data_IF_190109367588
#
_entry.id   IF_190109367588
#
_cell.length_a   1.000
_cell.length_b   1.000
_cell.length_c   1.000
_cell.angle_alpha   90.00
_cell.angle_beta   90.00
_cell.angle_gamma   90.00
#
_symmetry.space_group_name_H-M   'P 1'
#
loop_
_entity.id
_entity.type
_entity.pdbx_description
1 polymer ?
#
# COMPACT_ATOMS: atom_id res chain seq x y z
N UNK A 1 0.46 17.70 49.36
CA UNK A 1 0.62 17.08 48.19
C UNK A 1 -0.48 16.54 47.68
N UNK A 2 -0.87 16.73 46.53
CA UNK A 2 -2.28 16.06 46.55
C UNK A 2 -2.26 14.31 46.31
N UNK A 3 -2.71 13.76 47.19
CA UNK A 3 -2.73 12.10 46.78
C UNK A 3 -3.35 11.65 45.97
N UNK A 4 -2.89 11.46 44.94
CA UNK A 4 -3.75 10.60 43.70
C UNK A 4 -3.46 8.83 43.53
N UNK A 5 -3.00 8.03 44.38
CA UNK A 5 -3.16 6.84 44.48
C UNK A 5 -3.84 6.39 44.22
N UNK A 6 -4.14 5.24 43.42
CA UNK A 6 -5.25 4.18 42.94
C UNK A 6 -6.54 4.75 42.40
N UNK A 7 -6.49 6.33 42.42
CA UNK A 7 -7.31 7.18 41.43
C UNK A 7 -7.12 6.73 39.72
N UNK A 8 -8.02 6.60 39.28
CA UNK A 8 -7.77 6.33 37.53
C UNK A 8 -8.24 8.18 37.03
N UNK A 9 -6.88 7.65 36.19
CA UNK A 9 -6.99 9.25 35.20
C UNK A 9 -6.35 8.81 33.88
N UNK A 10 -7.34 8.61 33.00
CA UNK A 10 -7.33 8.20 31.80
C UNK A 10 -7.15 6.81 31.76
N UNK A 11 -6.28 6.30 30.97
CA UNK A 11 -6.28 4.75 30.79
C UNK A 11 -4.66 4.54 32.07
N UNK A 12 -4.48 5.57 33.24
CA UNK A 12 -3.24 5.42 34.10
C UNK A 12 -3.91 5.20 35.61
N UNK A 13 -2.95 4.48 36.28
CA UNK A 13 -3.89 4.42 37.93
C UNK A 13 -1.81 4.39 38.40
N UNK A 14 -2.18 5.50 38.92
CA UNK A 14 -0.69 6.16 40.13
C UNK A 14 -0.70 4.56 41.11
N UNK A 15 0.09 3.88 41.39
CA UNK A 15 0.28 3.32 42.29
C UNK A 15 1.47 3.27 43.35
N UNK A 16 2.67 3.39 43.14
CA UNK A 16 3.22 3.83 44.14
C UNK A 16 3.74 4.96 43.78
N UNK A 17 4.32 6.00 45.14
CA UNK A 17 5.04 7.39 44.68
C UNK A 17 7.05 7.30 44.58
N UNK A 18 7.27 7.55 43.89
CA UNK A 18 8.53 7.26 43.65
C UNK A 18 9.57 8.49 44.05
N UNK A 19 9.09 9.53 44.71
CA UNK A 19 9.65 10.78 45.19
C UNK A 19 9.56 11.75 43.44
N UNK A 20 10.14 13.20 44.51
CA UNK A 20 10.07 14.21 43.26
C UNK A 20 8.73 14.57 42.00
N UNK A 21 8.29 14.42 42.92
CA UNK A 21 6.40 14.73 42.23
C UNK A 21 6.27 13.06 41.01
N UNK A 22 7.16 12.28 41.28
CA UNK A 22 6.60 11.09 39.97
C UNK A 22 6.16 9.91 40.97
N UNK A 23 4.95 9.52 39.86
CA UNK A 23 4.35 7.86 40.04
C UNK A 23 4.79 6.85 39.60
N UNK A 24 4.67 5.47 39.54
CA UNK A 24 4.32 4.66 38.94
C UNK A 24 3.15 4.19 38.99
N UNK A 25 3.08 4.17 37.37
CA UNK A 25 1.42 4.02 37.51
C UNK A 25 1.48 2.75 36.24
N UNK A 26 0.35 2.03 36.58
CA UNK A 26 -0.38 1.01 35.70
C UNK A 26 -1.13 1.68 34.65
N UNK A 27 -0.98 1.07 33.57
CA UNK A 27 -2.00 1.04 32.48
C UNK A 27 -2.68 0.12 32.15
N UNK A 28 -3.97 0.76 31.56
CA UNK A 28 -5.15 -0.33 31.69
C UNK A 28 -4.77 -1.42 30.31
N UNK A 29 -3.93 -1.32 29.77
CA UNK A 29 -2.95 -2.15 28.88
C UNK A 29 -2.25 -3.22 29.41
N UNK A 30 -2.17 -2.88 30.86
CA UNK A 30 -0.68 -4.03 31.86
C UNK A 30 0.27 -2.95 31.60
N UNK A 31 0.52 -1.76 30.78
CA UNK A 31 2.21 -1.72 31.16
C UNK A 31 2.32 -0.40 32.18
N UNK A 32 3.64 -0.52 32.58
CA UNK A 32 4.14 0.29 33.54
C UNK A 32 4.58 1.64 33.12
N UNK A 33 4.53 2.63 33.87
CA UNK A 33 5.05 4.04 33.30
C UNK A 33 5.76 4.85 34.57
N UNK A 34 6.26 5.79 34.43
CA UNK A 34 6.78 6.80 35.36
C UNK A 34 6.33 7.82 35.08
N UNK A 35 5.42 8.64 35.62
CA UNK A 35 4.64 9.60 34.89
C UNK A 35 4.70 10.81 36.66
N UNK A 36 5.39 12.59 36.21
CA UNK A 36 5.42 13.43 37.42
C UNK A 36 3.70 13.38 37.30
N UNK A 37 3.43 13.73 38.63
CA UNK A 37 1.57 14.03 39.15
C UNK A 37 0.98 14.89 38.29
N UNK A 38 1.64 16.32 38.25
CA UNK A 38 1.40 17.06 37.37
C UNK A 38 0.53 16.85 35.37
N UNK A 39 1.13 15.38 35.03
CA UNK A 39 1.12 15.44 33.81
C UNK A 39 -0.08 14.33 33.80
N UNK A 40 -0.14 13.32 34.96
CA UNK A 40 -1.32 12.78 35.37
C UNK A 40 -2.67 13.26 35.54
N UNK A 41 -2.67 14.17 36.71
CA UNK A 41 -3.88 15.43 37.26
C UNK A 41 -4.66 16.30 35.91
N UNK A 42 -3.60 16.95 34.62
CA UNK A 42 -3.63 17.50 33.78
C UNK A 42 -4.06 16.71 32.78
N UNK A 43 -4.26 15.70 32.84
CA UNK A 43 -4.10 14.93 31.61
C UNK A 43 -3.36 15.06 30.63
N UNK A 44 -2.08 15.78 30.84
CA UNK A 44 -0.92 15.50 30.07
C UNK A 44 -0.76 13.94 29.11
N UNK A 45 -0.16 13.09 30.51
CA UNK A 45 0.16 11.84 29.97
C UNK A 45 -1.08 10.98 30.55
N UNK A 46 -1.92 9.93 28.89
CA UNK A 46 -3.16 9.56 29.26
C UNK A 46 -3.19 7.94 29.14
N UNK A 47 -2.11 7.31 28.94
CA UNK A 47 -1.47 5.94 28.80
C UNK A 47 0.05 6.03 29.05
N UNK A 48 0.31 4.54 29.01
CA UNK A 48 1.74 4.37 28.57
C UNK A 48 2.68 4.61 27.33
N UNK A 49 2.01 5.17 26.50
CA UNK A 49 2.06 5.13 24.84
C UNK A 49 1.30 4.39 23.92
N UNK A 50 0.49 3.46 24.84
CA UNK A 50 -0.39 2.20 24.01
C UNK A 50 -1.44 3.21 22.88
N UNK A 51 -1.87 4.04 23.30
CA UNK A 51 -2.53 5.08 22.74
C UNK A 51 -1.94 5.71 21.64
N UNK A 52 -1.21 6.03 21.26
CA UNK A 52 -0.15 6.60 20.20
C UNK A 52 -0.11 5.37 19.59
N UNK A 53 0.04 4.26 19.85
CA UNK A 53 0.62 2.80 18.91
C UNK A 53 -0.93 2.99 18.32
N UNK A 54 -1.58 2.55 19.70
CA UNK A 54 -3.06 2.10 18.42
C UNK A 54 -3.45 3.34 17.16
N UNK A 55 -3.05 4.50 17.68
CA UNK A 55 -3.81 5.52 16.87
C UNK A 55 -2.90 5.30 15.71
N UNK A 56 -1.39 4.81 15.55
CA UNK A 56 -0.55 5.51 14.87
C UNK A 56 -0.57 4.06 14.29
N UNK A 57 -1.06 2.49 14.19
CA UNK A 57 -1.69 1.45 13.92
C UNK A 57 -2.42 1.94 13.23
N UNK A 58 -3.55 2.36 13.64
CA UNK A 58 -5.39 2.47 13.18
C UNK A 58 -4.89 4.14 11.81
N UNK A 59 -3.86 4.44 11.72
CA UNK A 59 -3.93 5.70 10.25
C UNK A 59 -3.13 4.90 9.73
N UNK A 60 -1.77 4.32 10.17
CA UNK A 60 -0.79 3.25 9.13
C UNK A 60 -1.90 1.85 8.24
N UNK A 61 -2.59 1.31 8.89
CA UNK A 61 -3.14 0.26 8.32
C UNK A 61 -4.24 0.53 6.94
N UNK A 62 -2.98 0.51 6.08
CA UNK A 62 -3.62 0.39 4.50
C UNK A 62 -4.43 -0.68 4.32
N UNK A 63 -5.40 -1.01 3.70
CA UNK A 63 -6.13 -2.11 3.42
C UNK A 63 -4.59 -3.07 2.47
N UNK A 64 -4.62 -4.59 3.43
CA UNK A 64 -4.00 -5.72 2.81
C UNK A 64 -3.31 -5.14 1.15
N UNK A 65 -2.28 -5.50 1.02
CA UNK A 65 -2.17 -5.30 -0.27
C UNK A 65 -2.29 -4.03 -0.55
N UNK A 66 -2.46 -2.87 -0.20
CA UNK A 66 -2.38 -1.87 -0.70
C UNK A 66 -1.25 -0.52 -1.11
N UNK A 67 -0.42 -1.21 -0.19
CA UNK A 67 0.94 -0.89 -0.59
C UNK A 67 1.72 -0.93 -1.38
N UNK A 68 1.55 -1.87 -1.61
CA UNK A 68 2.37 -2.96 -3.07
C UNK A 68 1.63 -2.43 -4.38
N UNK A 69 0.13 -2.23 -4.19
CA UNK A 69 -0.74 -1.93 -5.32
C UNK A 69 -0.07 0.03 -5.80
N UNK A 70 -0.11 0.35 -4.60
CA UNK A 70 0.71 1.90 -4.73
C UNK A 70 2.34 1.64 -5.13
N UNK A 71 3.00 0.76 -4.95
CA UNK A 71 4.59 1.02 -5.71
C UNK A 71 3.95 0.12 -7.09
N UNK A 72 2.80 -0.38 -7.71
CA UNK A 72 2.66 -0.79 -9.04
C UNK A 72 2.18 0.57 -9.55
N UNK A 73 1.86 1.14 -9.21
CA UNK A 73 0.92 2.45 -9.55
C UNK A 73 1.67 3.43 -10.20
N UNK A 74 3.19 3.75 -8.74
CA UNK A 74 4.43 4.96 -8.95
C UNK A 74 5.54 4.08 -9.90
N UNK A 75 5.02 3.50 -10.22
CA UNK A 75 6.38 2.68 -10.93
C UNK A 75 5.94 2.73 -12.45
N UNK A 76 4.42 2.74 -12.87
CA UNK A 76 4.69 3.07 -14.09
C UNK A 76 4.31 4.42 -14.19
N UNK A 77 4.11 4.98 -13.56
CA UNK A 77 3.89 6.82 -13.71
C UNK A 77 5.50 7.32 -14.04
N UNK A 78 6.08 6.61 -13.05
CA UNK A 78 7.64 7.31 -13.07
C UNK A 78 8.08 6.20 -14.37
N UNK A 79 7.90 5.46 -14.73
CA UNK A 79 8.60 4.82 -16.30
C UNK A 79 7.78 5.58 -17.47
N UNK A 80 6.38 6.23 -17.29
CA UNK A 80 6.18 7.02 -18.37
C UNK A 80 7.43 8.25 -18.42
N UNK A 81 7.15 9.09 -17.38
CA UNK A 81 7.77 10.16 -17.22
C UNK A 81 9.57 10.06 -17.21
N UNK A 82 10.19 8.65 -17.21
CA UNK A 82 11.04 8.57 -17.72
C UNK A 82 11.25 8.44 -19.66
N UNK A 83 10.30 7.91 -19.91
CA UNK A 83 10.24 7.72 -21.16
C UNK A 83 9.38 8.89 -22.12
N UNK A 84 9.03 10.20 -21.36
CA UNK A 84 8.85 11.10 -21.75
C UNK A 84 7.18 11.17 -22.09
N UNK A 85 6.29 10.54 -21.72
CA UNK A 85 5.32 9.89 -22.05
C UNK A 85 4.09 10.35 -21.17
N UNK A 86 3.02 10.74 -21.36
CA UNK A 86 1.85 11.41 -20.98
C UNK A 86 1.49 10.04 -20.24
N UNK A 87 1.14 10.27 -18.54
CA UNK A 87 0.49 9.75 -18.02
C UNK A 87 -1.22 9.79 -17.19
N UNK A 88 -2.04 9.64 -18.12
CA UNK A 88 -3.44 10.37 -17.97
C UNK A 88 -4.06 8.73 -16.95
N UNK A 89 -4.07 8.65 -16.13
CA UNK A 89 -4.19 6.97 -15.58
C UNK A 89 -4.49 7.77 -13.96
N UNK A 90 -5.54 7.56 -13.62
CA UNK A 90 -5.75 7.64 -12.09
C UNK A 90 -5.47 6.60 -11.48
N UNK A 91 -5.44 6.30 -10.28
CA UNK A 91 -5.03 4.92 -9.41
C UNK A 91 -6.14 3.67 -9.39
N UNK A 92 -7.35 4.24 -9.45
CA UNK A 92 -8.68 3.34 -9.68
C UNK A 92 -8.69 2.37 -10.99
N UNK A 93 -8.55 3.41 -12.01
CA UNK A 93 -8.11 3.22 -13.65
C UNK A 93 -6.87 2.02 -13.93
N UNK A 94 -6.04 2.52 -13.15
CA UNK A 94 -4.56 1.37 -13.25
C UNK A 94 -4.61 0.23 -12.10
N UNK A 95 -6.31 0.59 -11.13
CA UNK A 95 -6.07 -0.91 -10.93
C UNK A 95 -7.40 -2.03 -10.97
N UNK A 96 -7.92 -1.45 -12.13
CA UNK A 96 -9.15 -1.96 -12.57
C UNK A 96 -8.31 -2.38 -13.37
N UNK A 97 -7.45 -1.81 -14.44
CA UNK A 97 -6.63 -2.58 -15.62
C UNK A 97 -6.07 -3.68 -14.95
N UNK A 98 -5.18 -3.64 -14.28
CA UNK A 98 -3.93 -4.28 -13.75
C UNK A 98 -5.07 -5.84 -12.70
N UNK A 99 -5.74 -5.69 -12.73
CA UNK A 99 -6.90 -6.79 -11.69
C UNK A 99 -7.25 -7.86 -13.24
N UNK A 100 -7.48 -7.23 -14.16
CA UNK A 100 -8.07 -7.92 -15.53
C UNK A 100 -6.91 -9.08 -16.03
N UNK A 101 -8.12 -10.31 -16.70
CA UNK A 101 -7.09 -11.27 -17.62
C UNK A 101 -6.77 -10.25 -18.77
N UNK A 102 -5.57 -10.68 -19.10
CA UNK A 102 -4.69 -10.56 -20.32
C UNK A 102 -5.29 -10.45 -21.34
N UNK A 103 -5.32 -9.27 -22.20
CA UNK A 103 -6.23 -8.49 -23.28
C UNK A 103 -5.98 -9.58 -24.62
N UNK A 104 -4.05 -10.33 -24.57
CA UNK A 104 -3.99 -11.26 -25.96
C UNK A 104 -4.00 -12.39 -25.67
N UNK A 105 -4.09 -12.96 -24.35
CA UNK A 105 -4.07 -14.33 -24.29
C UNK A 105 -5.10 -14.77 -23.20
N UNK A 106 -5.48 -13.90 -22.67
CA UNK A 106 -6.44 -14.65 -21.17
C UNK A 106 -5.49 -14.75 -19.88
N UNK A 107 -4.60 -14.65 -20.18
CA UNK A 107 -3.58 -15.01 -18.51
C UNK A 107 -4.54 -14.14 -17.27
N UNK A 108 -4.57 -14.76 -16.22
CA UNK A 108 -5.16 -14.66 -15.02
C UNK A 108 -4.06 -13.28 -14.52
N UNK A 109 -3.95 -12.69 -13.76
CA UNK A 109 -3.28 -11.95 -13.09
C UNK A 109 -2.32 -12.84 -12.05
N UNK A 110 -0.69 -13.21 -12.19
CA UNK A 110 0.11 -14.00 -12.16
C UNK A 110 1.22 -13.27 -11.56
N UNK A 111 1.38 -11.68 -11.53
CA UNK A 111 2.73 -11.01 -11.25
C UNK A 111 2.46 -10.65 -9.87
N UNK A 112 3.51 -11.34 -9.11
CA UNK A 112 3.46 -10.70 -7.20
C UNK A 112 3.95 -9.46 -7.23
N UNK A 113 3.95 -8.13 -6.76
CA UNK A 113 4.17 -7.19 -6.40
C UNK A 113 3.90 -7.52 -4.04
N UNK A 114 5.39 -7.64 -3.68
CA UNK A 114 5.56 -8.12 -1.86
C UNK A 114 5.51 -6.30 -1.69
N UNK A 115 4.78 -6.63 -0.55
CA UNK A 115 5.71 -4.58 -0.09
C UNK A 115 6.31 -5.13 1.15
N UNK A 116 7.61 -3.77 1.02
CA UNK A 116 8.16 -3.94 1.59
C UNK A 116 8.37 -4.37 3.20
N UNK A 117 6.86 -3.67 3.86
CA UNK A 117 6.59 -4.01 5.40
C UNK A 117 5.73 -4.84 5.87
N UNK A 118 5.55 -5.69 4.89
CA UNK A 118 5.09 -6.95 5.53
C UNK A 118 3.53 -6.82 5.65
N UNK A 119 2.65 -5.42 4.49
CA UNK A 119 1.82 -5.54 4.54
C UNK A 119 0.92 -5.78 3.29
N UNK A 120 1.10 -7.16 3.30
CA UNK A 120 0.82 -8.25 1.87
C UNK A 120 1.51 -7.82 0.48
N UNK A 121 0.89 -8.66 -0.16
CA UNK A 121 0.87 -9.16 -1.54
C UNK A 121 -0.03 -8.03 -2.65
N UNK A 122 0.18 -7.72 -3.87
CA UNK A 122 -0.64 -7.49 -4.44
C UNK A 122 -0.29 -7.88 -6.17
N UNK A 123 -1.28 -9.38 -6.48
CA UNK A 123 -1.57 -10.05 -8.09
C UNK A 123 -1.91 -9.32 -9.30
N UNK A 124 -1.34 -8.96 -10.07
CA UNK A 124 -1.53 -8.10 -11.60
C UNK A 124 -0.92 -8.62 -12.57
N UNK A 125 -1.61 -8.27 -13.54
CA UNK A 125 -1.46 -7.97 -14.81
C UNK A 125 -0.55 -6.76 -15.01
N UNK A 126 0.53 -6.51 -15.92
CA UNK A 126 1.00 -5.11 -16.52
C UNK A 126 -0.13 -4.43 -17.12
N UNK A 127 0.35 -3.44 -17.65
CA UNK A 127 -0.31 -2.53 -18.85
C UNK A 127 0.58 -2.57 -20.18
N UNK A 128 -0.33 -2.85 -21.16
CA UNK A 128 0.23 -2.18 -22.96
C UNK A 128 -0.01 -1.66 -23.28
N UNK A 129 0.47 -0.61 -23.90
CA UNK A 129 0.22 0.53 -24.64
C UNK A 129 -0.10 0.04 -26.02
N UNK A 130 -1.35 0.28 -26.30
CA UNK A 130 -1.60 -0.48 -27.86
C UNK A 130 -0.88 0.15 -28.89
N UNK A 131 -0.76 1.34 -29.22
CA UNK A 131 0.00 2.27 -29.77
C UNK A 131 1.22 2.76 -28.62
N UNK A 132 2.30 2.00 -28.82
CA UNK A 132 3.53 2.41 -28.69
C UNK A 132 3.93 4.26 -28.67
N UNK A 133 3.70 5.09 -29.26
CA UNK A 133 4.07 6.00 -29.55
C UNK A 133 3.18 7.18 -28.68
N UNK A 134 2.03 6.61 -28.37
CA UNK A 134 1.29 7.22 -27.22
C UNK A 134 1.37 7.15 -25.87
N UNK A 135 0.72 8.02 -24.88
CA UNK A 135 1.17 7.43 -23.66
C UNK A 135 0.31 6.77 -23.07
N UNK A 136 0.39 6.80 -21.92
CA UNK A 136 -0.82 5.88 -20.75
C UNK A 136 -2.27 6.83 -20.99
N UNK A 137 -3.19 6.30 -21.53
CA UNK A 137 -4.65 6.83 -21.34
C UNK A 137 -5.67 5.65 -21.59
N UNK A 138 -7.07 5.81 -21.40
CA UNK A 138 -7.79 4.48 -21.01
C UNK A 138 -7.86 4.27 -22.53
N UNK A 139 -8.16 4.78 -23.70
CA UNK A 139 -8.06 4.76 -24.94
C UNK A 139 -7.37 4.11 -25.67
N UNK A 140 -5.43 4.51 -24.67
CA UNK A 140 -4.93 3.57 -25.40
C UNK A 140 -4.02 2.59 -24.80
N UNK A 141 -4.52 1.91 -23.59
CA UNK A 141 -4.00 0.73 -22.65
C UNK A 141 -5.24 -0.44 -22.43
N UNK A 142 -4.10 -1.41 -22.32
CA UNK A 142 -4.81 -2.87 -21.97
C UNK A 142 -3.71 -3.84 -20.91
N UNK A 143 -5.05 -4.57 -20.22
CA UNK A 143 -4.20 -5.09 -19.18
C UNK A 143 -2.94 -6.40 -20.05
N UNK A 144 -2.60 -6.73 -19.85
CA UNK A 144 -1.07 -7.37 -20.07
C UNK A 144 -0.13 -8.18 -19.93
N UNK A 145 -0.32 -9.62 -19.48
CA UNK A 145 0.57 -10.32 -18.91
C UNK A 145 1.96 -9.79 -19.30
N UNK A 146 3.36 -10.27 -18.79
CA UNK A 146 4.45 -10.34 -18.84
C UNK A 146 4.58 -11.07 -20.08
N UNK A 147 4.57 -12.47 -20.41
CA UNK A 147 4.51 -12.70 -21.70
C UNK A 147 4.41 -12.31 -22.96
N UNK A 148 2.95 -11.84 -22.99
CA UNK A 148 2.50 -11.08 -24.10
C UNK A 148 3.25 -9.77 -24.21
N UNK A 149 3.43 -9.31 -23.37
CA UNK A 149 4.00 -7.83 -23.14
C UNK A 149 5.81 -7.91 -23.76
N UNK A 150 6.53 -8.56 -23.38
CA UNK A 150 7.64 -9.03 -23.93
C UNK A 150 7.67 -9.26 -25.46
N UNK A 151 6.53 -10.21 -25.84
CA UNK A 151 6.17 -10.94 -27.36
C UNK A 151 6.21 -9.62 -27.66
N UNK A 152 4.97 -8.55 -27.75
CA UNK A 152 5.02 -7.71 -28.14
C UNK A 152 5.65 -6.44 -28.55
N UNK A 153 5.96 -6.20 -27.33
CA UNK A 153 7.32 -4.97 -27.26
C UNK A 153 7.22 -3.81 -27.71
N UNK A 154 7.10 -3.15 -28.70
CA UNK A 154 6.86 -1.42 -29.74
C UNK A 154 6.31 -1.85 -30.68
N UNK A 155 6.02 -3.24 -30.98
CA UNK A 155 4.91 -3.58 -32.56
C UNK A 155 3.93 -2.88 -32.27
N UNK A 156 3.45 -2.38 -33.51
CA UNK A 156 1.69 -2.32 -33.97
C UNK A 156 0.98 -3.11 -33.52
N UNK A 157 -0.39 -3.17 -32.84
CA UNK A 157 -1.33 -3.97 -32.66
C UNK A 157 -1.44 -4.58 -33.73
N UNK A 158 -1.71 -4.02 -34.90
CA UNK A 158 -2.31 -4.89 -35.82
C UNK A 158 -1.24 -5.95 -36.33
N UNK A 159 0.00 -5.87 -36.50
CA UNK A 159 1.03 -6.58 -37.20
C UNK A 159 1.45 -7.26 -35.88
N UNK A 160 1.23 -7.12 -34.30
CA UNK A 160 1.16 -8.45 -33.66
C UNK A 160 0.68 -9.05 -33.90
N UNK A 161 -0.88 -9.21 -33.60
CA UNK A 161 -2.45 -9.99 -33.96
C UNK A 161 -2.19 -10.34 -35.20
N UNK A 162 -1.73 -10.01 -36.26
CA UNK A 162 -1.21 -10.82 -37.38
C UNK A 162 -0.02 -11.77 -37.49
N UNK A 163 0.96 -11.39 -36.77
CA UNK A 163 2.42 -12.43 -36.22
C UNK A 163 1.42 -13.68 -35.89
N UNK A 164 0.90 -13.24 -34.52
CA UNK A 164 0.11 -14.39 -33.83
C UNK A 164 -0.61 -15.43 -34.57
N UNK A 165 -1.25 -14.70 -35.03
CA UNK A 165 -2.63 -15.97 -35.88
C UNK A 165 -1.38 -16.32 -37.36
N UNK A 166 -0.42 -16.02 -37.39
CA UNK A 166 0.75 -16.64 -38.48
C UNK A 166 1.01 -17.57 -38.31
N UNK A 167 1.40 -17.67 -36.86
CA UNK A 167 2.18 -18.82 -35.63
C UNK A 167 1.33 -19.40 -35.68
N UNK A 168 -0.25 -19.18 -35.06
CA UNK A 168 -0.68 -20.07 -34.62
C UNK A 168 -1.18 -21.17 -35.86
N UNK A 169 -1.21 -20.52 -37.04
CA UNK A 169 -1.88 -21.30 -38.24
C UNK A 169 -0.55 -22.39 -38.61
N UNK A 170 0.55 -22.11 -38.28
CA UNK A 170 1.76 -23.05 -38.60
C UNK A 170 2.48 -24.26 -37.38
N UNK A 171 1.60 -23.80 -36.33
CA UNK A 171 2.07 -24.53 -35.22
C UNK A 171 1.40 -25.48 -34.52
N UNK A 172 0.04 -25.66 -34.96
CA UNK A 172 -1.32 -26.28 -34.74
C UNK A 172 -1.98 -27.05 -36.20
#
# INVERSE_FOLDING_TARGET
MIDIKGKKYNKLTPLVYLGESRWRCICDCGGIVKVESYNIIHGRTKSCGCLLKEHTRNLNLKKWGESAFTHIYLAYKKGAEYRDLTFNLSKDEVRNLVGKPCHYCGALPNNEMKSRFNSGSYYYNGIDRINSNFGYELTNVVPCCWKCNEAKKARDYKEFISWIRQVYKYTI
#
